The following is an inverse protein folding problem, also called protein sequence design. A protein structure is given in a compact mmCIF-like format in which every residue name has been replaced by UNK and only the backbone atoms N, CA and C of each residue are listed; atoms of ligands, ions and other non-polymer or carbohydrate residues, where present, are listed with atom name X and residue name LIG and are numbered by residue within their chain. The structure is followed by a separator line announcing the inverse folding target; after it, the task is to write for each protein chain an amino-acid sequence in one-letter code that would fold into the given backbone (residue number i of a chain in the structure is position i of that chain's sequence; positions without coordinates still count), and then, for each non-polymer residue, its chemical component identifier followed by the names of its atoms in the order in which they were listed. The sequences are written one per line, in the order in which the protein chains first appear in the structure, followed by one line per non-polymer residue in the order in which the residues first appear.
data_IF_557727290706
#
_entry.id   IF_557727290706
#
_cell.length_a   1.000
_cell.length_b   1.000
_cell.length_c   1.000
_cell.angle_alpha   90.00
_cell.angle_beta   90.00
_cell.angle_gamma   90.00
#
_symmetry.space_group_name_H-M   'P 1'
#
loop_
_entity.id
_entity.type
_entity.pdbx_description
1 polymer ?
#
# COMPACT_ATOMS: atom_id res chain seq x y z
N UNK A 1 -15.51 43.98 10.54
CA UNK A 1 -15.20 42.54 11.34
C UNK A 1 -13.91 41.89 11.26
N UNK A 2 -12.92 41.67 12.27
CA UNK A 2 -11.69 40.86 11.62
C UNK A 2 -12.57 39.57 10.68
N UNK A 3 -12.13 39.49 9.30
CA UNK A 3 -12.54 38.19 8.34
C UNK A 3 -12.35 37.22 9.69
N UNK A 4 -12.70 36.21 9.34
CA UNK A 4 -13.38 35.27 10.82
C UNK A 4 -11.92 34.36 9.99
N UNK A 5 -11.49 34.38 11.05
CA UNK A 5 -9.38 33.25 10.24
C UNK A 5 -10.01 32.09 10.10
N UNK A 6 -9.38 31.48 9.46
CA UNK A 6 -9.72 30.44 8.39
C UNK A 6 -9.00 29.31 9.25
N UNK A 7 -10.40 28.59 9.59
CA UNK A 7 -10.05 27.37 9.83
C UNK A 7 -9.05 26.12 9.60
N UNK A 8 -7.93 25.15 10.64
CA UNK A 8 -7.25 24.40 9.71
C UNK A 8 -7.95 23.46 8.65
N UNK A 9 -9.15 23.33 9.38
CA UNK A 9 -9.82 22.23 7.83
C UNK A 9 -9.88 22.99 6.58
N UNK A 10 -10.65 24.44 6.75
CA UNK A 10 -10.60 24.66 5.57
C UNK A 10 -9.10 25.32 4.63
N UNK A 11 -8.53 25.59 5.55
CA UNK A 11 -7.03 25.96 5.10
C UNK A 11 -6.35 24.99 4.47
N UNK A 12 -6.54 23.66 4.85
CA UNK A 12 -5.88 22.71 4.50
C UNK A 12 -7.01 22.05 3.04
N UNK A 13 -8.40 22.40 3.09
CA UNK A 13 -8.88 21.71 1.79
C UNK A 13 -8.40 22.62 0.58
N UNK A 14 -8.38 23.98 1.04
CA UNK A 14 -7.98 25.03 0.49
C UNK A 14 -6.48 24.98 -0.39
N UNK A 15 -5.89 24.52 0.35
CA UNK A 15 -4.52 24.28 -0.03
C UNK A 15 -4.10 23.20 -0.68
N UNK A 16 -5.36 21.81 -0.61
CA UNK A 16 -5.13 20.97 -1.49
C UNK A 16 -5.72 21.08 -2.58
N UNK A 17 -6.75 22.24 -2.90
CA UNK A 17 -7.07 22.02 -4.18
C UNK A 17 -6.26 23.01 -5.14
N UNK A 18 -5.34 23.76 -4.88
CA UNK A 18 -4.68 24.42 -5.65
C UNK A 18 -2.94 23.99 -5.42
N UNK A 19 -2.08 23.22 -4.45
CA UNK A 19 -1.00 22.96 -4.20
C UNK A 19 -0.78 21.53 -4.19
N UNK A 20 0.34 21.05 -4.50
CA UNK A 20 0.93 19.53 -4.00
C UNK A 20 1.64 19.30 -2.99
N UNK A 21 1.57 18.46 -2.00
CA UNK A 21 2.19 18.59 -0.62
C UNK A 21 3.18 18.82 -0.70
N UNK A 22 4.14 18.19 -1.43
CA UNK A 22 6.06 18.39 -1.59
C UNK A 22 5.91 20.08 -1.87
N UNK A 23 5.28 20.61 -2.53
CA UNK A 23 4.99 22.42 -2.71
C UNK A 23 5.11 22.86 -1.15
N UNK A 24 4.37 22.82 -0.60
CA UNK A 24 4.29 23.13 0.94
C UNK A 24 4.87 22.80 2.31
N UNK A 25 5.40 21.69 1.71
CA UNK A 25 6.24 20.93 3.35
C UNK A 25 6.99 21.66 3.82
N UNK A 26 7.60 22.21 3.29
CA UNK A 26 8.92 23.00 4.07
C UNK A 26 7.81 24.56 5.22
N UNK A 27 7.05 24.89 4.25
CA UNK A 27 6.02 25.84 4.62
C UNK A 27 5.36 25.51 6.36
N UNK A 28 4.67 24.07 5.71
CA UNK A 28 3.54 23.53 6.77
C UNK A 28 4.51 22.99 7.71
N UNK A 29 5.97 23.01 8.27
CA UNK A 29 6.77 22.61 9.60
C UNK A 29 7.02 23.75 10.12
N UNK A 30 6.69 24.96 9.54
CA UNK A 30 6.70 26.55 10.26
C UNK A 30 5.82 27.34 10.28
N UNK A 31 4.62 27.07 10.07
CA UNK A 31 3.25 27.48 9.62
C UNK A 31 2.42 26.70 10.26
N UNK A 32 0.95 27.08 10.40
CA UNK A 32 -0.21 26.53 10.35
C UNK A 32 -0.51 27.15 9.25
N UNK A 33 -1.53 25.82 8.98
CA UNK A 33 -2.22 25.85 7.30
C UNK A 33 -2.39 26.71 7.00
N UNK A 34 -3.47 27.72 8.21
CA UNK A 34 -4.16 28.98 7.50
C UNK A 34 -3.06 30.13 7.55
N UNK A 35 -2.15 30.34 7.90
CA UNK A 35 -0.68 31.74 7.89
C UNK A 35 -0.25 31.00 6.67
N UNK A 36 -0.23 29.48 5.89
CA UNK A 36 0.34 29.49 4.77
C UNK A 36 -0.48 29.70 3.60
N UNK A 37 -2.03 29.14 3.92
CA UNK A 37 -2.46 29.84 2.85
C UNK A 37 -2.88 31.17 3.03
N UNK A 38 -2.41 32.01 4.05
CA UNK A 38 -2.69 33.67 3.50
C UNK A 38 -1.48 33.86 2.99
N UNK A 39 -0.03 33.45 3.35
CA UNK A 39 0.89 33.98 2.63
C UNK A 39 1.23 33.54 1.28
N UNK A 40 0.24 32.49 1.07
CA UNK A 40 0.17 32.21 -0.99
C UNK A 40 -1.09 32.92 -1.34
N UNK A 41 -1.93 33.51 -0.62
CA UNK A 41 -2.80 34.80 -1.24
C UNK A 41 -2.19 35.89 -1.38
N UNK A 42 -1.13 36.38 -0.58
CA UNK A 42 -0.68 37.74 -0.55
C UNK A 42 0.28 37.68 -2.00
N UNK A 43 1.37 36.23 -1.92
CA UNK A 43 2.11 36.10 -3.00
C UNK A 43 1.23 35.87 -4.70
N UNK A 44 0.16 36.00 -5.00
CA UNK A 44 -0.69 35.15 -5.56
C UNK A 44 -0.79 36.40 -6.87
N UNK A 45 -0.11 36.48 -7.41
CA UNK A 45 -0.24 38.01 -8.40
C UNK A 45 -1.30 38.06 -9.27
N UNK A 46 -2.02 36.68 -9.49
CA UNK A 46 -2.69 36.61 -10.44
C UNK A 46 -4.34 36.71 -9.61
N UNK A 47 -4.51 37.02 -8.45
CA UNK A 47 -5.69 37.19 -7.39
C UNK A 47 -6.72 35.87 -7.90
N UNK A 48 -6.13 34.89 -8.01
CA UNK A 48 -6.98 33.84 -8.21
C UNK A 48 -7.68 33.51 -6.67
N UNK A 49 -6.71 32.89 -6.01
CA UNK A 49 -6.29 32.97 -4.20
C UNK A 49 -7.15 33.73 -3.87
N UNK A 50 -7.46 35.21 -4.14
CA UNK A 50 -7.61 36.33 -3.11
C UNK A 50 -9.58 36.29 -3.21
N UNK A 51 -9.60 35.88 -4.39
CA UNK A 51 -11.37 35.44 -4.65
C UNK A 51 -11.31 34.21 -4.76
N UNK A 52 -10.69 32.87 -3.96
CA UNK A 52 -11.26 31.51 -3.54
C UNK A 52 -12.46 31.73 -2.42
N UNK A 53 -13.04 31.13 -1.73
CA UNK A 53 -13.79 30.63 -0.87
C UNK A 53 -13.61 29.70 -0.02
N UNK A 54 -12.58 29.49 0.95
CA UNK A 54 -12.52 28.35 1.17
C UNK A 54 -13.52 27.40 2.59
N UNK A 55 -13.98 28.71 2.81
CA UNK A 55 -15.39 27.97 3.98
C UNK A 55 -16.62 27.69 3.53
N UNK A 56 -16.96 28.34 1.86
CA UNK A 56 -18.62 28.13 1.68
C UNK A 56 -17.92 26.68 1.13
N UNK A 57 -16.86 26.67 0.03
CA UNK A 57 -16.17 25.43 -0.93
C UNK A 57 -16.48 24.29 -0.17
N UNK A 58 -15.60 24.46 1.65
CA UNK A 58 -15.44 23.17 1.94
C UNK A 58 -17.23 23.02 2.71
N UNK A 59 -18.01 23.64 3.14
CA UNK A 59 -18.95 23.49 3.59
C UNK A 59 -20.30 22.73 2.46
N UNK A 60 -20.10 23.45 1.31
CA UNK A 60 -20.66 22.82 0.39
C UNK A 60 -20.35 21.44 0.06
N UNK A 61 -18.88 21.17 0.48
CA UNK A 61 -18.29 19.54 -0.23
C UNK A 61 -18.84 18.78 0.68
N UNK A 62 -18.81 19.08 1.88
CA UNK A 62 -19.24 18.42 3.05
C UNK A 62 -20.80 17.91 3.22
N UNK A 63 -21.53 18.85 2.74
CA UNK A 63 -22.65 17.91 2.69
C UNK A 63 -23.08 16.77 1.65
N UNK A 64 -22.03 16.21 1.09
CA UNK A 64 -22.10 14.67 0.36
C UNK A 64 -20.89 13.89 0.92
N UNK A 65 -19.39 14.60 0.87
CA UNK A 65 -18.25 13.79 1.24
C UNK A 65 -17.59 14.45 2.76
N UNK A 66 -17.27 14.18 3.39
CA UNK A 66 -16.21 14.99 4.27
C UNK A 66 -14.94 15.24 4.41
N UNK A 67 -14.18 16.23 4.45
CA UNK A 67 -12.76 16.20 4.56
C UNK A 67 -12.18 15.72 5.69
N UNK A 68 -11.55 14.57 5.94
CA UNK A 68 -10.74 14.80 6.72
C UNK A 68 -9.23 15.01 7.02
N UNK A 69 -8.96 15.36 8.06
CA UNK A 69 -7.27 15.88 8.27
C UNK A 69 -6.55 15.38 9.08
N UNK A 70 -5.23 15.42 9.33
CA UNK A 70 -4.33 14.76 9.74
C UNK A 70 -4.43 14.87 11.92
N UNK A 71 -5.17 15.76 12.17
CA UNK A 71 -5.89 16.09 13.67
C UNK A 71 -6.78 15.46 14.02
N UNK A 72 -7.74 14.53 13.11
CA UNK A 72 -8.64 13.87 13.34
C UNK A 72 -8.70 12.33 13.73
N UNK A 73 -9.19 11.86 15.02
CA UNK A 73 -8.92 10.24 14.94
C UNK A 73 -9.38 9.22 14.12
N UNK A 74 -10.40 9.71 12.79
CA UNK A 74 -9.98 8.86 11.82
C UNK A 74 -8.96 8.80 10.61
N UNK A 75 -8.16 9.77 10.95
CA UNK A 75 -7.08 10.06 9.76
C UNK A 75 -5.69 8.52 9.80
N UNK A 76 -5.69 8.09 8.66
CA UNK A 76 -5.03 6.91 8.47
C UNK A 76 -3.56 7.53 8.86
N UNK A 77 -3.24 7.16 9.94
CA UNK A 77 -1.15 7.34 10.68
C UNK A 77 -0.54 7.47 9.57
N UNK A 78 -0.57 6.04 8.68
CA UNK A 78 -0.09 5.39 7.66
C UNK A 78 0.59 6.09 6.82
N UNK A 79 -0.28 7.33 6.12
CA UNK A 79 -0.12 8.07 5.21
C UNK A 79 1.43 9.24 5.59
N UNK A 80 1.71 9.17 6.62
CA UNK A 80 2.64 9.89 7.13
C UNK A 80 4.23 9.70 6.74
N UNK A 81 4.21 8.06 6.31
CA UNK A 81 5.45 7.14 5.50
C UNK A 81 5.68 8.23 4.53
N UNK A 82 4.70 8.72 4.10
CA UNK A 82 4.70 9.63 2.67
C UNK A 82 5.64 10.94 2.52
N UNK A 83 6.28 11.16 3.89
CA UNK A 83 6.82 12.62 4.60
C UNK A 83 6.17 13.83 3.72
N UNK A 84 7.51 14.35 3.03
CA UNK A 84 6.59 15.91 2.54
C UNK A 84 5.80 15.80 1.34
N UNK A 85 5.26 14.29 0.97
CA UNK A 85 4.21 13.90 -0.27
C UNK A 85 3.13 13.65 0.61
N UNK A 86 2.87 13.72 1.94
CA UNK A 86 1.81 13.44 3.35
C UNK A 86 0.50 14.25 2.42
N UNK A 87 -0.86 13.92 2.46
CA UNK A 87 -1.24 14.27 1.86
C UNK A 87 -2.15 15.40 2.88
N UNK A 88 -2.69 16.83 2.34
CA UNK A 88 -3.15 17.66 3.44
C UNK A 88 -4.60 17.28 4.19
N UNK A 89 -5.26 16.34 3.36
CA UNK A 89 -6.51 15.23 4.01
C UNK A 89 -7.06 14.69 2.75
N UNK A 90 -8.11 14.13 3.15
CA UNK A 90 -8.28 12.81 2.56
C UNK A 90 -10.43 13.62 2.41
N UNK A 91 -10.80 13.72 1.21
CA UNK A 91 -12.48 13.63 1.35
C UNK A 91 -12.71 11.93 1.17
N UNK A 92 -13.88 11.52 1.71
CA UNK A 92 -14.11 10.22 2.24
C UNK A 92 -15.73 10.06 2.01
N UNK A 93 -16.59 8.87 1.47
CA UNK A 93 -17.64 8.70 0.93
C UNK A 93 -17.71 7.39 1.93
N UNK A 94 -18.80 6.79 2.57
CA UNK A 94 -18.76 5.74 3.41
C UNK A 94 -19.01 5.98 4.77
N UNK A 95 -19.63 4.62 5.45
CA UNK A 95 -20.19 4.71 7.09
C UNK A 95 -19.25 4.35 7.73
N UNK A 96 -18.82 3.46 7.33
CA UNK A 96 -17.00 2.42 7.95
C UNK A 96 -16.34 3.40 8.56
N UNK A 97 -15.52 3.55 9.68
CA UNK A 97 -14.35 4.51 10.21
C UNK A 97 -13.03 4.03 9.20
N UNK A 98 -12.86 4.88 8.73
CA UNK A 98 -11.49 4.84 7.56
C UNK A 98 -10.51 4.17 8.36
N UNK A 99 -10.08 4.39 9.65
CA UNK A 99 -9.44 4.07 9.91
C UNK A 99 -9.21 2.16 10.72
N UNK A 100 -10.55 1.87 10.54
CA UNK A 100 -10.58 0.46 10.64
C UNK A 100 -10.36 -0.67 9.37
N UNK A 101 -10.35 0.29 8.06
CA UNK A 101 -10.73 -0.33 6.88
C UNK A 101 -8.68 -0.22 6.46
N UNK A 102 -8.51 0.87 7.06
CA UNK A 102 -7.07 0.77 6.43
C UNK A 102 -5.72 -0.06 7.33
N UNK A 103 -6.37 -0.46 8.94
CA UNK A 103 -5.40 -1.19 9.92
C UNK A 103 -5.21 -2.36 9.19
N UNK A 104 -6.17 -3.25 8.12
CA UNK A 104 -5.94 -3.90 7.69
C UNK A 104 -5.95 -4.30 6.03
N UNK A 105 -5.84 -3.29 5.72
CA UNK A 105 -6.19 -3.10 4.02
C UNK A 105 -4.54 -3.60 3.32
N UNK A 106 -5.11 -4.50 2.36
CA UNK A 106 -4.35 -4.96 1.92
C UNK A 106 -5.06 -4.50 0.26
N UNK A 107 -3.72 -3.91 -1.36
CA UNK A 107 -4.05 -4.03 -2.04
C UNK A 107 -3.94 -4.71 -3.25
N UNK A 108 -4.89 -5.23 -3.70
CA UNK A 108 -4.54 -6.25 -5.21
C UNK A 108 -4.52 -5.37 -6.47
N UNK A 109 -4.14 -5.20 -7.06
CA UNK A 109 -3.73 -3.98 -8.42
C UNK A 109 -3.20 -4.71 -9.62
N UNK A 110 -3.41 -4.46 -10.88
CA UNK A 110 -2.88 -4.94 -11.98
C UNK A 110 -2.88 -4.17 -13.33
N UNK A 111 -3.23 -4.78 -14.68
CA UNK A 111 -3.63 -4.56 -15.52
C UNK A 111 -5.20 -4.11 -15.53
N UNK A 112 -5.32 -2.92 -16.73
CA UNK A 112 -6.58 -2.91 -16.58
C UNK A 112 -6.80 -4.07 -17.77
N UNK A 113 -6.24 -4.10 -18.86
CA UNK A 113 -6.92 -5.34 -19.85
C UNK A 113 -6.19 -6.83 -19.49
N UNK A 114 -6.15 -7.27 -18.42
CA UNK A 114 -5.90 -8.39 -18.04
C UNK A 114 -6.40 -9.84 -18.46
N UNK A 115 -5.00 -10.83 -18.78
CA UNK A 115 -5.61 -12.62 -18.79
C UNK A 115 -6.23 -12.78 -18.29
N UNK A 116 -6.85 -13.85 -18.89
CA UNK A 116 -8.44 -14.95 -17.67
C UNK A 116 -7.53 -15.09 -16.27
N UNK A 117 -6.35 -16.07 -16.78
CA UNK A 117 -5.59 -16.00 -15.20
C UNK A 117 -5.49 -15.49 -13.97
N UNK A 118 -4.88 -13.88 -14.58
CA UNK A 118 -4.71 -12.85 -14.22
C UNK A 118 -6.58 -12.73 -13.87
N UNK A 119 -7.75 -12.48 -14.00
CA UNK A 119 -8.70 -12.40 -13.46
C UNK A 119 -9.35 -13.21 -12.84
N UNK A 120 -8.61 -14.48 -12.59
CA UNK A 120 -8.71 -15.65 -11.91
C UNK A 120 -8.04 -15.69 -10.86
N UNK A 121 -6.66 -15.23 -10.56
CA UNK A 121 -6.05 -15.35 -9.59
C UNK A 121 -6.51 -13.98 -8.84
N UNK A 122 -6.52 -12.74 -9.38
CA UNK A 122 -7.39 -11.31 -8.68
C UNK A 122 -8.31 -11.94 -8.20
N UNK A 123 -9.21 -12.31 -8.47
CA UNK A 123 -10.33 -13.16 -7.71
C UNK A 123 -10.19 -13.79 -6.31
N UNK A 124 -9.44 -14.95 -6.86
CA UNK A 124 -8.59 -15.97 -5.68
C UNK A 124 -8.02 -15.00 -4.91
N UNK A 125 -7.39 -13.97 -5.17
CA UNK A 125 -6.48 -13.27 -3.98
C UNK A 125 -7.31 -12.20 -2.89
N UNK A 126 -8.02 -11.91 -3.72
CA UNK A 126 -9.53 -10.71 -3.13
C UNK A 126 -10.16 -11.46 -2.46
N UNK A 127 -10.73 -12.55 -3.27
CA UNK A 127 -11.43 -13.71 -2.08
C UNK A 127 -10.60 -14.00 -0.75
N UNK A 128 -9.82 -14.19 -0.60
CA UNK A 128 -9.36 -14.97 0.51
C UNK A 128 -8.94 -14.34 1.47
N UNK A 129 -8.85 -13.02 1.04
CA UNK A 129 -8.20 -11.75 1.52
C UNK A 129 -9.09 -11.60 2.33
N UNK A 130 -10.48 -11.26 1.97
CA UNK A 130 -11.79 -10.72 2.40
C UNK A 130 -11.96 -12.46 3.65
N UNK A 131 -12.18 -13.32 3.21
CA UNK A 131 -12.46 -14.23 3.55
C UNK A 131 -11.75 -14.54 5.38
N UNK A 132 -10.65 -14.13 4.86
CA UNK A 132 -9.68 -13.79 6.59
C UNK A 132 -9.81 -12.44 6.89
N UNK A 133 -10.65 -11.65 6.98
CA UNK A 133 -11.20 -10.54 7.49
C UNK A 133 -10.28 -9.16 7.33
N UNK A 134 -9.15 -9.17 5.95
CA UNK A 134 -8.42 -7.88 5.28
C UNK A 134 -9.74 -7.19 4.63
N UNK A 135 -9.55 -5.48 4.50
CA UNK A 135 -10.12 -4.71 3.61
C UNK A 135 -9.25 -4.99 2.45
N UNK A 136 -10.02 -5.54 1.50
CA UNK A 136 -9.62 -5.41 -0.04
C UNK A 136 -9.41 -3.69 -0.54
N UNK A 137 -8.17 -3.51 -0.91
CA UNK A 137 -8.34 -2.11 -1.49
C UNK A 137 -7.91 -1.75 -2.98
N UNK A 138 -8.23 -0.99 -3.92
CA UNK A 138 -8.00 -0.87 -5.45
C UNK A 138 -8.11 0.96 -5.55
N UNK A 139 -7.89 1.00 -6.34
CA UNK A 139 -8.38 2.48 -7.80
C UNK A 139 -9.76 2.01 -7.83
N UNK A 140 -10.62 0.95 -7.96
CA UNK A 140 -11.53 0.84 -8.96
C UNK A 140 -11.46 0.77 -10.53
N UNK A 141 -10.32 0.94 -10.79
CA UNK A 141 -9.90 0.91 -12.38
C UNK A 141 -10.42 -1.07 -12.93
N UNK A 142 -10.45 -0.65 -14.51
CA UNK A 142 -10.92 -1.68 -15.41
C UNK A 142 -10.01 -2.72 -14.85
N UNK A 143 -10.18 -4.28 -15.28
CA UNK A 143 -9.49 -5.50 -14.90
C UNK A 143 -9.07 -5.91 -13.66
N UNK A 144 -7.94 -5.91 -13.11
CA UNK A 144 -8.02 -6.48 -11.77
C UNK A 144 -8.30 -5.55 -10.78
N UNK A 145 -8.40 -4.32 -10.93
CA UNK A 145 -8.88 -3.40 -9.55
C UNK A 145 -10.31 -4.11 -8.95
N UNK A 146 -10.95 -4.06 -10.77
CA UNK A 146 -12.53 -4.04 -10.29
C UNK A 146 -13.07 -5.46 -9.81
N UNK A 147 -12.39 -6.87 -10.93
CA UNK A 147 -12.34 -7.80 -10.23
C UNK A 147 -11.61 -8.69 -9.02
N UNK A 148 -10.96 -7.26 -7.92
CA UNK A 148 -10.60 -7.65 -6.73
C UNK A 148 -11.75 -6.76 -5.89
N UNK A 149 -12.20 -5.63 -6.24
CA UNK A 149 -13.85 -5.20 -5.74
C UNK A 149 -14.68 -6.05 -5.87
N UNK A 150 -15.08 -6.84 -6.80
CA UNK A 150 -16.13 -7.47 -7.32
C UNK A 150 -15.82 -9.19 -6.26
N UNK A 151 -15.08 -9.43 -6.45
CA UNK A 151 -14.49 -10.62 -5.63
C UNK A 151 -14.66 -10.53 -4.17
N UNK A 152 -14.27 -9.45 -3.18
CA UNK A 152 -14.53 -8.54 -2.15
C UNK A 152 -16.23 -8.65 -1.45
N UNK A 153 -16.60 -8.05 -2.53
CA UNK A 153 -18.12 -7.48 -2.37
C UNK A 153 -19.01 -9.04 -2.29
N UNK A 154 -18.62 -10.03 -2.89
CA UNK A 154 -19.05 -11.61 -3.10
C UNK A 154 -19.26 -12.28 -1.78
N UNK A 155 -18.18 -12.00 -1.36
CA UNK A 155 -17.84 -12.47 0.46
C UNK A 155 -18.87 -11.86 1.37
N UNK A 156 -19.10 -10.52 0.70
CA UNK A 156 -19.95 -9.66 1.70
C UNK A 156 -19.21 -9.07 2.85
N UNK A 157 -17.83 -8.73 3.00
CA UNK A 157 -16.83 -8.15 3.09
C UNK A 157 -16.64 -6.74 2.44
N UNK A 158 -16.44 -6.07 3.84
CA UNK A 158 -16.36 -4.00 2.91
C UNK A 158 -14.86 -4.34 2.28
N UNK A 159 -14.94 -2.77 1.70
CA UNK A 159 -13.89 -3.00 0.84
C UNK A 159 -13.39 -1.17 0.62
N UNK A 160 -12.16 -1.07 0.21
CA UNK A 160 -11.93 0.45 0.62
C UNK A 160 -11.19 0.83 -1.32
N UNK A 161 -12.45 1.63 -1.65
CA UNK A 161 -11.79 2.42 -3.07
C UNK A 161 -10.75 3.93 -2.68
N UNK A 162 -9.76 3.89 -3.95
CA UNK A 162 -8.94 5.05 -3.97
C UNK A 162 -9.11 5.81 -5.31
N UNK A 163 -9.68 6.30 -5.28
CA UNK A 163 -10.42 7.27 -6.76
C UNK A 163 -9.53 8.45 -6.87
N UNK A 164 -8.85 8.25 -8.56
CA UNK A 164 -8.31 9.72 -8.72
C UNK A 164 -9.36 10.95 -9.30
N UNK A 165 -10.17 10.79 -8.81
CA UNK A 165 -11.21 11.67 -8.78
C UNK A 165 -12.04 12.42 -8.19
N UNK A 166 -13.05 13.52 -7.75
CA UNK A 166 -14.25 13.76 -7.11
C UNK A 166 -14.83 12.69 -6.61
N UNK A 167 -15.21 12.62 -5.51
CA UNK A 167 -16.43 11.58 -4.75
C UNK A 167 -17.48 11.15 -5.45
N UNK A 168 -17.99 12.51 -6.43
CA UNK A 168 -19.80 12.51 -7.02
C UNK A 168 -19.73 11.54 -8.38
N UNK A 169 -18.68 10.60 -8.37
CA UNK A 169 -18.85 9.72 -9.48
C UNK A 169 -17.74 8.28 -9.36
N UNK A 170 -18.08 7.55 -9.86
CA UNK A 170 -16.46 6.02 -9.91
C UNK A 170 -15.57 6.99 -11.09
N UNK A 171 -14.75 6.42 -11.61
CA UNK A 171 -13.80 6.52 -12.40
C UNK A 171 -13.21 4.81 -12.48
N UNK A 172 -13.23 4.13 -13.69
CA UNK A 172 -14.37 4.41 -14.58
C UNK A 172 -15.65 4.55 -14.56
N UNK A 173 -16.27 5.84 -15.52
CA UNK A 173 -18.14 5.77 -15.22
C UNK A 173 -18.80 4.84 -15.13
N UNK A 174 -18.05 3.63 -15.59
CA UNK A 174 -18.47 2.59 -15.72
C UNK A 174 -19.33 1.77 -14.61
N UNK A 175 -18.20 1.77 -13.70
CA UNK A 175 -18.47 1.09 -12.22
C UNK A 175 -18.81 2.04 -11.27
N UNK A 176 -19.63 3.11 -11.84
CA UNK A 176 -20.31 3.31 -10.64
C UNK A 176 -21.90 2.43 -10.17
N UNK A 177 -22.65 1.06 -10.57
CA UNK A 177 -22.72 0.19 -10.15
C UNK A 177 -21.66 -0.39 -8.88
N UNK A 178 -20.63 -0.70 -9.05
CA UNK A 178 -19.55 -1.53 -8.08
C UNK A 178 -19.40 -0.49 -7.33
N UNK A 179 -18.66 0.77 -7.31
CA UNK A 179 -18.78 1.69 -6.74
C UNK A 179 -19.59 2.11 -5.29
N UNK A 180 -21.24 1.86 -5.85
CA UNK A 180 -22.38 2.13 -4.75
C UNK A 180 -21.91 0.46 -4.01
N UNK A 181 -21.98 -0.78 -4.75
CA UNK A 181 -22.34 -2.11 -3.94
C UNK A 181 -20.94 -2.37 -2.87
N UNK A 182 -19.80 -1.56 -2.88
CA UNK A 182 -18.57 -1.04 -2.39
C UNK A 182 -19.22 -0.41 -0.77
N UNK A 183 -20.11 0.64 -0.94
CA UNK A 183 -20.58 1.41 0.02
C UNK A 183 -21.74 0.89 0.52
N UNK A 184 -22.42 0.00 0.07
CA UNK A 184 -23.76 -0.92 0.52
C UNK A 184 -23.29 -2.00 1.27
N UNK A 185 -22.04 -2.66 1.01
CA UNK A 185 -21.50 -3.28 2.06
C UNK A 185 -20.61 -2.89 3.30
N UNK A 186 -20.85 -1.69 3.32
CA UNK A 186 -20.24 -1.01 4.22
C UNK A 186 -18.69 -0.31 4.04
N UNK A 187 -18.26 -0.68 3.22
CA UNK A 187 -17.13 -0.28 2.23
C UNK A 187 -16.69 1.44 2.65
N UNK A 188 -15.97 2.12 1.60
CA UNK A 188 -15.75 3.01 1.72
C UNK A 188 -15.12 3.40 0.64
N UNK A 189 -14.70 4.73 0.06
CA UNK A 189 -13.86 5.42 -1.22
C UNK A 189 -13.60 6.69 -0.27
N UNK A 190 -11.85 6.81 -0.97
CA UNK A 190 -11.65 8.02 -0.74
C UNK A 190 -10.87 8.96 -1.91
N UNK A 191 -10.66 10.10 -1.71
CA UNK A 191 -10.05 10.74 -2.83
C UNK A 191 -9.34 11.86 -1.94
N UNK A 192 -7.89 12.50 -2.53
CA UNK A 192 -7.71 13.53 -2.39
C UNK A 192 -8.05 14.91 -3.16
N UNK A 193 -9.44 14.79 -3.74
CA UNK A 193 -9.58 15.67 -4.67
C UNK A 193 -11.47 15.85 -3.93
N UNK A 194 -11.24 17.10 -4.20
CA UNK A 194 -13.01 17.84 -3.83
C UNK A 194 -13.87 17.22 -4.96
N UNK A 195 -15.23 17.40 -4.72
CA UNK A 195 -16.49 16.63 -5.35
C UNK A 195 -16.05 17.51 -6.93
N UNK A 196 -16.61 17.20 -8.10
CA UNK A 196 -16.55 17.58 -9.13
C UNK A 196 -14.82 17.69 -9.68
N UNK A 197 -13.99 17.43 -9.25
CA UNK A 197 -12.67 17.12 -9.81
C UNK A 197 -12.85 16.03 -10.70
N UNK A 198 -11.86 16.15 -12.07
CA UNK A 198 -11.97 15.25 -13.03
C UNK A 198 -10.31 14.35 -12.93
N UNK A 199 -10.67 12.82 -13.59
CA UNK A 199 -9.48 11.99 -13.39
C UNK A 199 -8.50 12.35 -14.54
N UNK A 200 -7.23 12.82 -14.37
CA UNK A 200 -6.25 12.70 -15.27
C UNK A 200 -4.96 11.85 -14.96
N UNK A 201 -4.10 12.05 -15.51
CA UNK A 201 -2.65 11.36 -15.29
C UNK A 201 -2.17 11.70 -14.14
N UNK A 202 -2.01 12.96 -13.78
CA UNK A 202 -1.39 13.33 -12.50
C UNK A 202 -2.36 13.07 -11.33
N UNK A 203 -3.82 12.85 -11.42
CA UNK A 203 -4.38 12.53 -10.14
C UNK A 203 -4.42 11.14 -10.19
N UNK A 204 -4.10 10.02 -11.30
CA UNK A 204 -3.69 8.74 -11.30
C UNK A 204 -2.66 8.30 -10.65
N UNK A 205 -1.78 9.05 -10.81
CA UNK A 205 -0.36 8.90 -10.40
C UNK A 205 -0.39 8.82 -8.58
N UNK A 206 -0.73 10.43 -8.03
CA UNK A 206 -1.37 10.50 -6.68
C UNK A 206 -1.93 9.61 -6.12
N UNK A 207 -3.42 9.14 -6.57
CA UNK A 207 -4.14 7.84 -6.16
C UNK A 207 -3.15 6.40 -5.58
N UNK A 208 -2.91 6.46 -7.04
CA UNK A 208 -1.49 5.16 -7.16
C UNK A 208 -0.65 5.04 -4.92
N UNK A 209 -0.30 6.47 -5.27
CA UNK A 209 0.55 6.86 -3.79
C UNK A 209 0.24 6.75 -2.82
N UNK A 210 -1.23 7.11 -2.79
CA UNK A 210 -2.16 6.89 -1.42
C UNK A 210 -2.28 5.59 -0.94
N UNK A 211 -2.72 4.56 -2.02
CA UNK A 211 -3.34 3.54 -2.26
C UNK A 211 -2.23 2.41 -1.56
N UNK A 212 -1.12 2.69 -1.96
CA UNK A 212 0.19 1.79 -1.47
C UNK A 212 0.51 2.80 -0.09
N UNK A 213 0.71 3.89 0.37
CA UNK A 213 0.58 4.13 1.40
C UNK A 213 -0.62 4.00 2.78
N UNK A 214 -1.79 4.02 2.34
CA UNK A 214 -2.75 3.14 3.21
C UNK A 214 -2.45 1.23 3.62
N UNK A 215 -1.75 0.77 2.69
CA UNK A 215 -1.54 -0.62 2.72
C UNK A 215 -1.27 -1.16 3.82
N UNK A 216 -1.16 -2.45 4.27
CA UNK A 216 -0.10 -3.17 4.68
C UNK A 216 0.29 -4.03 4.11
N UNK A 217 0.29 -4.33 3.01
CA UNK A 217 0.97 -5.30 1.88
C UNK A 217 0.24 -4.91 0.21
N UNK A 218 0.90 -4.78 -0.67
CA UNK A 218 0.43 -4.68 -2.32
C UNK A 218 0.57 -6.17 -2.71
N UNK A 219 -0.31 -6.07 -3.32
CA UNK A 219 -0.40 -7.07 -4.52
C UNK A 219 -0.79 -7.04 -6.17
N UNK A 220 0.79 -7.40 -6.85
CA UNK A 220 0.70 -6.76 -8.13
C UNK A 220 0.17 -8.64 -8.72
N UNK A 221 -0.79 -8.42 -9.49
CA UNK A 221 -1.73 -9.85 -10.31
C UNK A 221 -0.85 -9.86 -11.44
N UNK A 222 -0.27 -8.97 -12.58
CA UNK A 222 0.01 -8.64 -13.81
C UNK A 222 -0.19 -7.17 -14.23
N UNK A 223 0.93 -6.67 -14.52
CA UNK A 223 1.72 -5.28 -14.73
C UNK A 223 2.54 -5.31 -15.81
N UNK A 224 2.02 -4.57 -17.06
CA UNK A 224 3.41 -4.48 -17.76
C UNK A 224 4.13 -3.25 -17.25
N UNK A 225 5.56 -3.21 -17.57
CA UNK A 225 6.25 -1.95 -16.97
C UNK A 225 5.70 -0.60 -17.55
N UNK A 226 5.88 0.25 -16.72
CA UNK A 226 5.62 1.53 -16.91
C UNK A 226 4.08 2.22 -17.21
N UNK A 227 3.50 1.20 -16.60
CA UNK A 227 1.89 1.58 -16.72
C UNK A 227 1.53 1.69 -15.12
N UNK A 228 -0.05 1.93 -15.11
CA UNK A 228 -0.22 3.00 -13.50
C UNK A 228 -0.40 1.96 -12.41
N UNK A 229 -0.35 0.77 -12.55
CA UNK A 229 -0.67 -0.59 -11.63
C UNK A 229 1.10 -0.48 -11.02
N UNK A 230 1.95 0.41 -11.33
CA UNK A 230 3.41 0.08 -11.41
C UNK A 230 3.93 0.85 -10.71
N UNK A 231 2.93 2.34 -10.32
CA UNK A 231 3.25 3.19 -9.51
C UNK A 231 2.72 2.44 -8.35
N UNK A 232 1.99 2.29 -7.90
CA UNK A 232 1.79 1.45 -6.31
C UNK A 232 2.66 0.43 -6.07
N UNK A 233 3.06 -0.35 -6.93
CA UNK A 233 4.12 -1.12 -6.83
C UNK A 233 5.37 -0.32 -6.05
N UNK A 234 6.06 0.35 -7.20
CA UNK A 234 7.08 1.24 -6.74
C UNK A 234 7.23 1.92 -5.44
N UNK A 235 5.81 2.56 -5.22
CA UNK A 235 5.57 3.13 -4.21
C UNK A 235 5.42 2.14 -3.07
N UNK A 236 4.97 1.27 -2.83
CA UNK A 236 5.40 0.05 -1.90
C UNK A 236 6.81 -0.40 -1.81
N UNK A 237 7.53 -0.41 -2.62
CA UNK A 237 9.17 -0.79 -2.27
C UNK A 237 9.88 0.99 -1.78
N UNK A 238 9.34 1.84 -2.24
CA UNK A 238 9.97 3.07 -1.48
C UNK A 238 9.63 3.63 -0.06
N UNK A 239 8.13 2.75 0.33
CA UNK A 239 7.78 2.86 1.46
C UNK A 239 8.58 1.23 2.76
N UNK A 240 8.50 0.57 1.82
CA UNK A 240 9.19 -0.80 2.47
C UNK A 240 8.00 -1.58 2.96
N UNK A 241 6.75 -1.16 2.18
CA UNK A 241 5.99 -1.70 2.58
C UNK A 241 5.41 -3.22 1.78
N UNK A 242 5.33 -4.37 2.30
CA UNK A 242 5.56 -5.81 1.67
C UNK A 242 4.90 -5.82 0.16
N UNK A 243 5.58 -6.25 -0.60
CA UNK A 243 5.10 -6.49 -1.98
C UNK A 243 5.18 -7.98 -2.34
N UNK A 244 3.93 -8.32 -2.78
CA UNK A 244 3.90 -9.18 -3.32
C UNK A 244 3.90 -9.09 -5.38
N UNK A 245 4.38 -9.82 -5.83
CA UNK A 245 4.47 -9.93 -7.30
C UNK A 245 3.61 -11.48 -7.90
N UNK A 246 2.79 -11.59 -8.71
CA UNK A 246 2.25 -12.80 -9.13
C UNK A 246 3.46 -13.29 -10.40
N UNK A 247 3.61 -14.51 -10.19
CA UNK A 247 4.57 -15.29 -11.61
C UNK A 247 4.31 -14.60 -12.59
N UNK A 248 5.88 -14.40 -13.03
CA UNK A 248 5.73 -13.84 -14.57
C UNK A 248 5.68 -15.07 -15.83
N UNK A 249 4.79 -14.82 -16.55
CA UNK A 249 4.20 -15.85 -17.39
C UNK A 249 5.18 -15.61 -18.51
N UNK A 250 5.91 -14.79 -18.71
CA UNK A 250 6.98 -14.92 -20.42
C UNK A 250 6.10 -13.69 -21.31
N UNK A 251 4.74 -13.60 -20.91
CA UNK A 251 3.86 -12.34 -21.84
C UNK A 251 4.56 -11.11 -21.37
N UNK A 252 4.46 -10.65 -22.26
CA UNK A 252 4.41 -9.10 -21.90
C UNK A 252 3.48 -8.29 -21.14
N UNK A 253 2.19 -8.63 -21.25
CA UNK A 253 1.57 -7.79 -19.92
C UNK A 253 2.15 -8.27 -18.36
N UNK A 254 3.03 -9.16 -18.39
CA UNK A 254 3.68 -9.54 -16.72
C UNK A 254 5.40 -9.02 -16.77
N UNK A 255 5.65 -8.49 -17.84
CA UNK A 255 6.86 -7.37 -17.71
C UNK A 255 6.99 -6.63 -16.57
N UNK A 256 6.30 -5.91 -15.68
CA UNK A 256 5.77 -5.29 -14.43
C UNK A 256 6.50 -5.86 -13.37
N UNK A 257 5.93 -7.56 -12.97
CA UNK A 257 6.14 -8.22 -12.16
C UNK A 257 7.47 -8.93 -12.97
N UNK A 258 7.57 -9.11 -14.02
CA UNK A 258 9.00 -9.80 -14.70
C UNK A 258 10.27 -8.76 -13.71
N UNK A 259 9.91 -7.73 -13.84
CA UNK A 259 11.43 -6.64 -13.25
C UNK A 259 11.29 -6.69 -11.82
N UNK A 260 10.23 -6.48 -11.18
CA UNK A 260 10.00 -6.38 -9.93
C UNK A 260 10.48 -8.05 -8.84
N UNK A 261 10.18 -8.88 -9.50
CA UNK A 261 11.17 -10.08 -9.05
C UNK A 261 12.15 -10.47 -9.18
N UNK A 262 13.06 -9.74 -10.82
CA UNK A 262 14.65 -10.12 -11.11
C UNK A 262 15.21 -9.47 -10.13
N UNK A 263 14.28 -7.78 -9.85
CA UNK A 263 15.37 -7.11 -9.13
C UNK A 263 15.18 -7.24 -7.67
N UNK A 264 14.33 -8.47 -7.18
CA UNK A 264 14.09 -8.89 -5.89
C UNK A 264 13.98 -7.56 -4.74
N UNK A 265 12.57 -7.07 -5.73
CA UNK A 265 11.63 -5.92 -4.97
C UNK A 265 10.29 -6.50 -4.68
N UNK A 266 10.23 -7.62 -4.77
CA UNK A 266 8.85 -8.32 -4.56
C UNK A 266 8.88 -9.78 -4.34
N UNK A 267 8.01 -10.27 -2.95
CA UNK A 267 8.13 -11.59 -3.27
C UNK A 267 6.83 -12.32 -4.50
N UNK A 268 7.90 -13.90 -4.81
CA UNK A 268 6.89 -14.26 -5.81
C UNK A 268 5.81 -15.73 -4.96
N UNK A 269 4.69 -14.78 -5.68
CA UNK A 269 3.50 -15.71 -5.08
C UNK A 269 2.81 -16.37 -6.12
N UNK A 270 2.48 -17.54 -6.18
CA UNK A 270 1.43 -17.84 -7.61
C UNK A 270 -0.07 -18.21 -6.37
N UNK A 271 -0.23 -18.08 -5.53
CA UNK A 271 -1.35 -18.29 -5.01
C UNK A 271 -1.66 -17.46 -3.84
N UNK A 272 -2.60 -17.67 -3.47
CA UNK A 272 -3.05 -16.48 -2.09
C UNK A 272 -2.67 -16.61 -0.63
N UNK A 273 -1.92 -17.91 -0.13
CA UNK A 273 -1.39 -18.29 1.03
C UNK A 273 -0.92 -17.44 1.16
N UNK A 274 0.48 -16.89 1.07
CA UNK A 274 1.26 -16.17 1.01
C UNK A 274 0.75 -14.48 1.20
N UNK A 275 -0.27 -14.18 0.19
CA UNK A 275 -0.76 -12.88 0.79
C UNK A 275 -1.22 -12.90 1.75
N UNK A 276 -1.61 -13.67 2.44
CA UNK A 276 -3.04 -13.84 3.99
C UNK A 276 -1.51 -13.54 4.89
N UNK A 277 -0.25 -14.04 5.21
CA UNK A 277 1.08 -13.37 5.56
C UNK A 277 1.58 -12.29 5.68
N UNK A 278 1.42 -12.02 4.04
CA UNK A 278 2.07 -10.99 4.32
C UNK A 278 1.84 -9.34 4.87
N UNK A 279 0.72 -9.09 5.87
CA UNK A 279 0.18 -7.85 6.62
C UNK A 279 0.72 -8.05 7.83
N UNK A 280 1.25 -8.98 7.84
CA UNK A 280 1.84 -9.76 9.60
C UNK A 280 3.36 -9.41 9.52
N UNK A 281 3.62 -9.36 7.98
CA UNK A 281 5.51 -9.01 7.99
C UNK A 281 5.94 -8.10 9.49
N UNK A 282 6.86 -8.52 9.68
CA UNK A 282 7.70 -7.42 10.76
C UNK A 282 9.40 -7.59 10.49
N UNK A 283 9.98 -6.74 10.46
CA UNK A 283 11.63 -6.50 10.93
C UNK A 283 11.56 -7.69 11.73
N UNK A 284 13.03 -8.68 11.87
CA UNK A 284 13.31 -9.32 12.67
C UNK A 284 14.66 -9.68 12.94
N UNK A 285 15.72 -9.12 14.18
CA UNK A 285 16.98 -9.64 13.94
C UNK A 285 16.90 -11.21 13.57
N UNK A 286 17.87 -11.20 12.76
CA UNK A 286 18.29 -12.95 12.65
C UNK A 286 18.28 -13.73 13.86
N UNK A 287 19.31 -13.47 14.86
CA UNK A 287 19.06 -14.24 16.07
C UNK A 287 17.87 -14.15 17.13
N UNK A 288 16.93 -13.43 16.66
CA UNK A 288 15.31 -13.44 16.79
C UNK A 288 14.57 -14.52 16.65
N UNK A 289 15.07 -15.22 15.23
CA UNK A 289 14.28 -15.84 14.38
C UNK A 289 14.03 -17.25 15.03
N UNK A 290 13.15 -17.73 15.01
CA UNK A 290 12.70 -18.54 15.60
C UNK A 290 12.20 -20.11 14.98
N UNK A 291 11.88 -20.97 15.79
CA UNK A 291 11.84 -22.28 14.72
C UNK A 291 10.37 -22.02 14.23
N UNK A 292 10.31 -22.70 12.88
CA UNK A 292 8.94 -22.06 12.12
C UNK A 292 8.62 -21.06 11.26
N UNK A 293 9.44 -19.84 11.62
CA UNK A 293 9.19 -18.41 10.98
C UNK A 293 9.34 -18.24 9.65
N UNK A 294 8.39 -17.72 8.89
CA UNK A 294 8.51 -17.64 7.08
C UNK A 294 9.68 -16.57 6.96
N UNK A 295 10.66 -16.48 6.41
CA UNK A 295 11.75 -15.40 5.78
C UNK A 295 11.34 -14.93 4.52
N UNK A 296 10.99 -13.73 4.23
CA UNK A 296 10.98 -13.16 3.23
C UNK A 296 11.68 -12.14 2.40
N UNK A 297 12.61 -11.68 3.55
CA UNK A 297 13.87 -11.06 2.50
C UNK A 297 15.08 -10.76 3.21
N UNK A 298 15.81 -10.31 3.01
CA UNK A 298 16.98 -9.24 3.74
C UNK A 298 16.46 -8.06 3.97
N UNK A 299 17.02 -7.53 5.02
CA UNK A 299 16.83 -6.06 5.24
C UNK A 299 18.16 -5.30 5.35
N UNK A 300 18.28 -3.97 4.49
CA UNK A 300 19.44 -3.59 4.38
C UNK A 300 19.14 -1.75 4.70
N UNK A 301 20.24 -0.99 4.66
CA UNK A 301 20.11 0.10 4.16
C UNK A 301 19.13 1.19 3.12
N UNK A 302 19.50 0.05 2.07
CA UNK A 302 18.15 0.61 0.41
C UNK A 302 16.94 -0.12 0.44
N UNK A 303 16.43 -1.09 1.57
CA UNK A 303 15.16 -1.56 1.82
C UNK A 303 15.63 -3.13 2.05
N UNK A 304 14.19 -3.68 1.74
CA UNK A 304 14.14 -5.63 1.48
C UNK A 304 14.60 -5.84 0.15
N UNK A 305 15.43 -6.57 0.25
CA UNK A 305 15.93 -7.56 -0.72
C UNK A 305 15.15 -9.05 -0.79
N UNK A 306 14.06 -9.05 -1.39
CA UNK A 306 13.02 -10.79 -1.03
C UNK A 306 14.03 -11.70 -1.64
N UNK A 307 13.88 -12.84 -1.24
CA UNK A 307 14.17 -13.94 -1.46
C UNK A 307 13.12 -14.41 -2.38
N UNK A 308 14.07 -15.39 -3.80
CA UNK A 308 13.30 -15.91 -5.00
C UNK A 308 12.70 -16.76 -4.15
N UNK A 309 12.70 -17.65 -3.68
CA UNK A 309 11.85 -18.51 -2.96
C UNK A 309 11.82 -17.79 -1.14
N UNK A 310 10.80 -17.78 -0.71
CA UNK A 310 10.55 -17.37 1.09
C UNK A 310 10.48 -18.72 1.34
N UNK A 311 10.74 -18.93 2.92
CA UNK A 311 11.37 -20.12 3.13
C UNK A 311 10.86 -20.12 4.67
N UNK A 312 10.80 -21.46 5.46
CA UNK A 312 10.47 -21.50 6.66
C UNK A 312 12.08 -21.94 7.13
N UNK A 313 12.41 -20.95 8.35
CA UNK A 313 13.49 -21.18 9.01
C UNK A 313 13.29 -21.98 10.31
N UNK A 314 14.90 -22.78 9.51
CA UNK A 314 14.86 -23.57 10.90
C UNK A 314 16.13 -23.56 12.04
N UNK A 315 16.37 -22.82 12.95
CA UNK A 315 17.42 -22.19 13.35
C UNK A 315 18.77 -23.17 14.28
N UNK A 316 19.46 -22.96 13.30
CA UNK A 316 20.42 -24.00 13.64
C UNK A 316 22.21 -23.33 14.34
N UNK A 317 22.44 -23.72 15.15
CA UNK A 317 23.97 -23.51 15.61
C UNK A 317 25.35 -23.35 14.75
N UNK A 318 25.95 -22.21 14.28
CA UNK A 318 26.95 -22.32 13.32
C UNK A 318 27.96 -23.20 14.26
N UNK A 319 28.34 -24.52 13.16
CA UNK A 319 28.91 -25.46 12.71
C UNK A 319 30.07 -25.07 11.82
N UNK A 320 31.25 -24.50 11.99
CA UNK A 320 31.72 -24.53 10.54
C UNK A 320 32.45 -25.87 9.96
N UNK A 321 32.40 -27.03 10.90
CA UNK A 321 33.08 -28.07 10.49
C UNK A 321 32.03 -29.36 9.90
N UNK A 322 30.34 -29.11 9.86
CA UNK A 322 29.72 -30.02 9.16
C UNK A 322 29.75 -30.06 8.13
N UNK A 323 31.12 -29.36 7.12
CA UNK A 323 31.43 -30.31 5.96
C UNK A 323 30.52 -29.93 4.65
N UNK A 324 29.62 -29.03 4.94
CA UNK A 324 29.01 -27.91 3.63
C UNK A 324 29.61 -26.87 3.41
N UNK A 325 30.45 -26.40 4.00
CA UNK A 325 31.68 -25.48 3.63
C UNK A 325 31.21 -24.40 4.21
N UNK A 326 29.68 -23.97 4.49
CA UNK A 326 28.78 -22.49 3.39
C UNK A 326 29.70 -21.53 5.16
N UNK A 327 29.31 -21.74 6.35
CA UNK A 327 29.78 -21.40 7.77
C UNK A 327 31.14 -21.00 7.32
N UNK A 328 32.06 -21.63 6.69
CA UNK A 328 33.51 -21.77 6.32
C UNK A 328 33.80 -19.77 5.47
N UNK A 329 32.42 -19.75 4.54
CA UNK A 329 32.26 -17.94 4.08
C UNK A 329 32.37 -16.84 5.40
N UNK A 330 32.01 -16.81 6.48
CA UNK A 330 31.71 -15.99 7.02
C UNK A 330 33.02 -15.58 8.15
N UNK A 331 33.73 -14.47 8.12
CA UNK A 331 35.52 -13.81 8.16
C UNK A 331 35.61 -13.32 9.39
N UNK A 332 34.44 -13.09 9.95
CA UNK A 332 34.24 -12.00 11.76
C UNK A 332 32.92 -12.65 11.67
N UNK A 333 32.59 -13.75 12.63
CA UNK A 333 31.60 -13.95 12.96
C UNK A 333 30.06 -13.55 14.03
N UNK A 334 31.33 -12.92 14.54
CA UNK A 334 30.38 -12.05 16.16
C UNK A 334 29.65 -13.66 16.43
N UNK A 335 28.29 -13.13 16.67
CA UNK A 335 27.34 -13.94 17.03
C UNK A 335 26.67 -14.18 15.29
N UNK A 336 26.43 -15.66 15.32
CA UNK A 336 26.11 -15.81 14.51
C UNK A 336 24.89 -17.55 14.37
N UNK A 337 23.87 -16.75 13.39
CA UNK A 337 22.75 -17.98 13.72
C UNK A 337 23.10 -18.40 12.09
N UNK A 338 22.33 -19.58 12.12
CA UNK A 338 22.16 -21.00 10.83
C UNK A 338 20.84 -20.73 10.35
N UNK A 339 20.16 -20.02 9.76
CA UNK A 339 18.85 -20.62 9.51
C UNK A 339 18.61 -21.61 7.89
N UNK A 340 17.86 -22.80 8.30
CA UNK A 340 18.02 -23.74 7.54
C UNK A 340 16.58 -23.92 6.68
N UNK A 341 16.52 -24.46 5.56
CA UNK A 341 15.25 -24.90 5.26
C UNK A 341 14.59 -26.45 5.53
N UNK A 342 15.72 -27.02 6.67
CA UNK A 342 15.70 -28.39 7.23
C UNK A 342 16.73 -29.49 6.48
N UNK A 343 16.31 -30.31 7.00
CA UNK A 343 17.30 -31.71 6.33
C UNK A 343 16.95 -32.28 5.28
N UNK A 344 18.00 -32.87 4.47
CA UNK A 344 18.99 -32.32 4.46
C UNK A 344 19.57 -31.56 3.01
N UNK A 345 19.73 -30.21 3.31
CA UNK A 345 20.52 -29.34 2.74
C UNK A 345 19.72 -28.61 1.31
N UNK A 346 18.04 -28.05 1.49
CA UNK A 346 17.92 -27.44 0.28
C UNK A 346 18.76 -25.59 0.62
N UNK A 347 18.68 -25.21 2.10
CA UNK A 347 19.34 -24.04 2.10
C UNK A 347 20.16 -24.07 3.08
N UNK A 348 21.38 -23.57 3.59
CA UNK A 348 21.93 -23.07 5.03
C UNK A 348 22.60 -22.08 4.82
N UNK A 349 21.95 -21.01 5.32
CA UNK A 349 22.50 -19.82 5.51
C UNK A 349 22.72 -19.13 6.61
N UNK A 350 24.13 -18.57 7.24
CA UNK A 350 24.90 -18.25 8.02
C UNK A 350 24.60 -16.86 8.33
N UNK A 351 23.86 -16.08 9.12
CA UNK A 351 23.51 -14.72 9.07
C UNK A 351 24.26 -14.58 10.59
N UNK A 352 24.76 -13.50 9.99
CA UNK A 352 25.00 -12.54 11.68
C UNK A 352 23.52 -12.17 12.17
N UNK A 353 23.71 -12.39 13.70
CA UNK A 353 22.38 -12.28 14.49
C UNK A 353 22.01 -11.01 14.57
N UNK A 354 22.66 -9.75 14.24
CA UNK A 354 22.46 -8.69 13.99
C UNK A 354 21.99 -7.96 12.72
N UNK A 355 22.16 -8.81 11.85
CA UNK A 355 21.33 -8.45 10.62
C UNK A 355 19.57 -8.73 10.99
N UNK A 356 19.11 -8.05 10.08
CA UNK A 356 18.04 -7.38 9.86
C UNK A 356 17.07 -8.24 8.87
N UNK A 357 16.23 -9.10 9.27
CA UNK A 357 15.22 -9.90 7.95
C UNK A 357 13.44 -9.39 8.37
N UNK A 358 13.34 -9.66 7.40
CA UNK A 358 11.50 -9.59 7.11
C UNK A 358 10.76 -11.06 7.30
N UNK A 359 10.24 -11.02 8.24
CA UNK A 359 9.38 -12.51 8.74
C UNK A 359 8.02 -12.68 8.76
N UNK A 360 7.65 -13.73 8.57
CA UNK A 360 6.39 -13.73 9.32
C UNK A 360 6.00 -14.60 10.34
N UNK A 361 6.00 -14.45 11.75
CA UNK A 361 5.97 -15.38 12.61
C UNK A 361 5.18 -16.84 12.41
N UNK A 362 5.57 -17.74 13.16
CA UNK A 362 4.86 -18.89 12.69
C UNK A 362 3.66 -19.45 13.16
N UNK A 363 3.28 -18.62 14.11
CA UNK A 363 1.76 -18.85 14.74
C UNK A 363 0.93 -18.00 13.67
N UNK A 364 1.44 -17.09 12.93
CA UNK A 364 0.58 -16.45 11.48
C UNK A 364 0.88 -16.68 10.61
N UNK A 365 1.30 -18.00 10.20
CA UNK A 365 1.16 -18.98 9.46
C UNK A 365 -0.40 -19.51 9.60
N UNK A 366 -0.90 -18.96 8.81
CA UNK A 366 -2.53 -20.20 8.76
C UNK A 366 -2.05 -21.73 8.91
N UNK A 367 -2.86 -22.45 9.53
CA UNK A 367 -3.10 -24.05 9.83
C UNK A 367 -2.81 -24.70 8.57
N UNK A 368 -2.84 -23.70 7.25
CA UNK A 368 -2.62 -24.66 6.32
C UNK A 368 -1.03 -24.45 5.68
N UNK A 369 -0.28 -26.08 5.90
CA UNK A 369 1.01 -25.72 5.70
C UNK A 369 1.08 -25.25 4.30
N UNK A 370 2.20 -24.37 4.50
CA UNK A 370 3.15 -24.42 3.02
C UNK A 370 3.45 -25.33 2.60
N UNK A 371 3.30 -26.26 2.22
CA UNK A 371 3.94 -27.60 1.69
C UNK A 371 4.89 -26.95 0.78
N UNK A 372 5.82 -28.16 0.70
CA UNK A 372 6.76 -27.70 0.07
C UNK A 372 6.93 -27.22 -1.48
#
# INVERSE_FOLDING_TARGET
MPAHALSERAARAALAAHFAPGQLATELDEYTPAEVWDRRVRSNGSGLLASYRPHEELAQAELTCPFIIPSDEEWPTALADLGPACPLGLWVRGRERLARLTDSAVVVTGNRAPTEQAVTRAHDFATALAEAGHTVTATLAYGVDSTAHQAAAETGQASLAVLPRGLDGAHPHAHAPLLSSILDNGGAAVSLYRPGTAASGATLKASAVVLAALARAVILVEALDHVGSMYAAETAVELHCPLLAAPATGDVRSSGNARLLDGQLAVNSPDPRLALALPHARVARAGDVADGDLLLAAVGEQGADYFNTPYIAHPEPFDPSCGCGVCCLITDPGEVVVLSQGDPWESCDPWPANDLLLIVSAHRLTDRPLEE
#
